data_IF_462526911541
#
_entry.id   IF_462526911541
#
_cell.length_a   1.000
_cell.length_b   1.000
_cell.length_c   1.000
_cell.angle_alpha   90.00
_cell.angle_beta   90.00
_cell.angle_gamma   90.00
#
_symmetry.space_group_name_H-M   'P 1'
#
loop_
_entity.id
_entity.type
_entity.pdbx_description
1 polymer ?
#
# COMPACT_ATOMS: atom_id res chain seq x y z
N UNK A 1 19.01 -1.09 6.47
CA UNK A 1 17.68 -1.90 4.90
C UNK A 1 17.25 -2.91 5.69
N UNK A 2 18.17 -4.09 6.04
CA UNK A 2 17.05 -5.34 6.49
C UNK A 2 15.75 -5.55 7.46
N UNK A 3 15.82 -4.72 8.14
CA UNK A 3 14.86 -5.04 8.83
C UNK A 3 13.68 -4.52 8.80
N UNK A 4 13.49 -3.80 7.72
CA UNK A 4 11.79 -3.17 7.00
C UNK A 4 11.50 -4.13 6.30
N UNK A 5 12.23 -4.56 5.44
CA UNK A 5 11.71 -5.65 4.56
C UNK A 5 11.58 -7.12 5.38
N UNK A 6 11.99 -7.43 6.30
CA UNK A 6 11.71 -8.77 7.25
C UNK A 6 10.30 -8.17 7.03
N UNK A 7 9.68 -7.39 7.79
CA UNK A 7 8.58 -6.83 8.50
C UNK A 7 7.38 -6.69 7.50
N UNK A 8 7.99 -6.31 5.94
CA UNK A 8 6.67 -6.63 4.94
C UNK A 8 6.53 -7.72 4.64
N UNK A 9 7.81 -8.85 4.68
CA UNK A 9 7.85 -10.88 4.56
C UNK A 9 6.58 -10.80 5.99
N UNK A 10 6.89 -10.95 7.58
CA UNK A 10 6.52 -10.95 8.04
C UNK A 10 4.75 -10.89 7.97
N UNK A 11 4.17 -9.49 7.33
CA UNK A 11 3.06 -9.59 7.10
C UNK A 11 2.67 -10.60 5.94
N UNK A 12 3.70 -11.11 5.18
CA UNK A 12 2.96 -12.08 4.03
C UNK A 12 2.96 -13.31 4.95
N UNK A 13 3.98 -13.63 5.84
CA UNK A 13 3.59 -14.79 6.34
C UNK A 13 2.71 -14.82 7.40
N UNK A 14 2.30 -13.94 7.92
CA UNK A 14 0.61 -13.48 8.84
C UNK A 14 -0.68 -14.00 8.24
N UNK A 15 -0.61 -13.40 6.62
CA UNK A 15 -1.97 -13.90 5.92
C UNK A 15 -1.99 -15.79 5.60
N UNK A 16 -0.97 -16.47 5.74
CA UNK A 16 -1.50 -17.92 5.32
C UNK A 16 -1.35 -18.21 6.98
N UNK A 17 -2.42 -18.83 7.09
CA UNK A 17 -2.25 -19.81 8.31
C UNK A 17 -1.65 -21.04 8.49
N UNK A 18 -0.69 -20.72 9.72
CA UNK A 18 0.17 -22.28 9.56
C UNK A 18 -0.58 -22.93 10.50
N UNK A 19 -1.07 -24.30 10.01
CA UNK A 19 -1.20 -25.29 10.37
C UNK A 19 -0.49 -26.05 11.25
N UNK A 20 0.04 -26.19 12.53
CA UNK A 20 0.92 -26.51 13.03
C UNK A 20 1.50 -28.06 13.05
N UNK A 21 2.18 -28.46 12.26
CA UNK A 21 2.84 -29.95 12.18
C UNK A 21 4.40 -29.73 11.96
N UNK A 22 5.01 -30.49 12.88
CA UNK A 22 6.64 -30.35 12.99
C UNK A 22 7.52 -31.26 11.33
N UNK A 23 7.21 -29.90 10.27
CA UNK A 23 7.83 -29.32 9.25
C UNK A 23 8.87 -28.51 9.69
N UNK A 24 9.47 -27.94 9.06
CA UNK A 24 10.60 -27.07 9.23
C UNK A 24 10.43 -25.90 7.69
N UNK A 25 10.03 -24.35 8.38
CA UNK A 25 9.81 -23.30 7.18
C UNK A 25 11.31 -23.07 7.02
N UNK A 26 11.17 -23.16 5.40
CA UNK A 26 12.45 -22.40 4.55
C UNK A 26 12.38 -21.02 3.82
N UNK A 27 13.31 -19.94 4.23
CA UNK A 27 13.34 -19.20 4.07
C UNK A 27 14.71 -18.44 3.58
N UNK A 28 14.87 -17.99 2.15
CA UNK A 28 16.55 -18.02 1.90
C UNK A 28 16.03 -16.35 0.60
N UNK A 29 17.15 -15.36 0.65
CA UNK A 29 17.39 -14.31 0.03
C UNK A 29 18.74 -14.81 -1.11
N UNK A 30 18.67 -14.52 -2.32
CA UNK A 30 19.47 -14.30 -3.26
C UNK A 30 20.42 -15.78 -3.28
N UNK A 31 19.37 -16.77 -3.17
CA UNK A 31 20.48 -18.09 -3.44
C UNK A 31 18.72 -19.09 -3.99
N UNK A 32 19.22 -20.05 -4.50
CA UNK A 32 18.55 -21.31 -4.87
C UNK A 32 18.02 -21.97 -3.76
N UNK A 33 16.89 -22.58 -4.08
CA UNK A 33 16.47 -24.22 -2.44
C UNK A 33 15.68 -25.33 -3.70
N UNK A 34 16.70 -26.08 -3.58
CA UNK A 34 15.94 -27.50 -3.55
C UNK A 34 15.43 -28.44 -2.87
N UNK A 35 14.14 -28.98 -2.83
CA UNK A 35 14.01 -29.51 -1.83
C UNK A 35 13.59 -31.14 -2.41
N UNK A 36 14.97 -31.82 -1.88
CA UNK A 36 14.94 -33.14 -2.60
C UNK A 36 13.28 -34.60 -2.39
N UNK A 37 13.60 -35.54 -2.84
CA UNK A 37 13.23 -36.72 -2.64
C UNK A 37 12.95 -36.87 -1.00
N UNK A 38 11.89 -37.14 -0.65
CA UNK A 38 12.13 -37.20 0.71
C UNK A 38 12.03 -36.20 1.60
N UNK A 39 12.37 -35.41 1.35
CA UNK A 39 12.47 -33.94 2.43
C UNK A 39 10.82 -33.28 2.18
N UNK A 40 10.39 -33.14 3.80
CA UNK A 40 9.35 -32.83 4.10
C UNK A 40 9.50 -31.15 4.36
N UNK A 41 8.55 -30.01 3.81
CA UNK A 41 9.06 -29.04 4.34
C UNK A 41 7.66 -27.90 4.58
N UNK A 42 7.21 -27.15 5.43
CA UNK A 42 5.71 -26.55 5.53
C UNK A 42 5.82 -25.63 4.57
N UNK A 43 6.61 -24.48 4.30
CA UNK A 43 6.50 -23.44 3.44
C UNK A 43 7.92 -23.06 3.12
N UNK A 44 7.69 -22.68 1.45
CA UNK A 44 8.47 -22.10 0.57
C UNK A 44 8.48 -20.51 0.52
N UNK A 45 9.77 -20.01 1.08
CA UNK A 45 9.58 -18.66 0.60
C UNK A 45 11.06 -18.28 -0.12
N UNK A 46 11.23 -17.59 -1.25
CA UNK A 46 12.35 -17.60 -1.72
C UNK A 46 12.49 -16.35 -2.11
N UNK A 47 13.89 -15.21 -2.09
CA UNK A 47 13.82 -14.03 -2.74
C UNK A 47 15.03 -13.91 -3.96
N UNK A 48 14.75 -13.58 -5.02
CA UNK A 48 15.92 -13.45 -6.02
C UNK A 48 16.84 -15.02 -6.11
N UNK A 49 16.27 -15.86 -6.13
CA UNK A 49 16.26 -17.23 -6.37
C UNK A 49 15.67 -18.37 -6.99
N UNK A 50 16.00 -19.37 -7.57
CA UNK A 50 15.07 -20.62 -7.89
C UNK A 50 14.47 -21.38 -6.93
N UNK A 51 13.58 -21.83 -7.01
CA UNK A 51 13.47 -22.99 -6.06
C UNK A 51 12.29 -24.31 -6.77
N UNK A 52 13.33 -25.36 -6.72
CA UNK A 52 13.22 -26.76 -7.21
C UNK A 52 12.73 -27.47 -6.09
N UNK A 53 11.19 -27.82 -6.45
CA UNK A 53 10.75 -28.82 -5.74
C UNK A 53 10.65 -30.18 -6.32
N UNK A 54 10.86 -31.34 -5.41
CA UNK A 54 10.72 -32.96 -6.17
C UNK A 54 10.49 -33.45 -5.17
N UNK A 55 10.20 -33.05 -3.45
CA UNK A 55 9.74 -33.78 -2.66
C UNK A 55 8.32 -33.31 -1.96
N UNK A 56 7.67 -32.89 -0.44
CA UNK A 56 6.92 -32.73 -0.31
C UNK A 56 6.53 -31.46 0.34
N UNK A 57 5.91 -30.47 -0.17
CA UNK A 57 5.72 -28.74 0.47
C UNK A 57 4.10 -28.93 0.92
N UNK A 58 3.79 -28.96 2.77
CA UNK A 58 2.66 -29.34 2.92
C UNK A 58 1.98 -27.91 3.02
N UNK A 59 2.21 -26.75 2.51
CA UNK A 59 1.54 -25.47 2.43
C UNK A 59 1.84 -25.09 1.17
N UNK A 60 2.87 -23.59 1.07
CA UNK A 60 2.97 -22.88 0.35
C UNK A 60 4.36 -22.57 -0.22
N UNK A 61 4.78 -22.32 -1.82
CA UNK A 61 5.89 -22.01 -1.87
C UNK A 61 5.66 -20.62 -2.93
N UNK A 62 6.29 -19.80 -2.44
CA UNK A 62 6.10 -18.73 -3.00
C UNK A 62 7.84 -18.24 -3.32
N UNK A 63 8.12 -17.83 -4.67
CA UNK A 63 9.55 -17.41 -5.14
C UNK A 63 9.24 -15.94 -5.90
N UNK A 64 9.76 -14.88 -5.28
CA UNK A 64 10.08 -13.48 -6.01
C UNK A 64 10.97 -13.31 -6.70
N UNK A 65 11.08 -12.97 -7.84
CA UNK A 65 12.35 -12.40 -8.59
C UNK A 65 12.91 -13.43 -8.86
N UNK A 66 12.81 -14.59 -9.32
CA UNK A 66 12.76 -16.28 -9.99
C UNK A 66 11.97 -16.93 -9.79
N UNK A 67 12.76 -18.20 -10.96
CA UNK A 67 11.15 -19.34 -10.94
C UNK A 67 10.89 -20.46 -10.13
N UNK A 68 10.10 -20.91 -9.93
CA UNK A 68 9.75 -22.22 -9.61
C UNK A 68 9.66 -23.34 -10.44
N UNK A 69 10.63 -24.47 -10.24
CA UNK A 69 9.97 -25.49 -11.36
C UNK A 69 10.03 -26.77 -10.13
N UNK A 70 8.68 -27.51 -10.58
CA UNK A 70 7.93 -28.74 -9.81
C UNK A 70 8.36 -29.59 -10.66
N UNK A 71 9.21 -30.58 -10.26
CA UNK A 71 9.44 -31.82 -11.17
C UNK A 71 8.49 -32.97 -10.98
N UNK A 72 8.47 -33.91 -11.49
CA UNK A 72 7.60 -34.94 -11.60
C UNK A 72 7.55 -35.36 -10.20
N UNK A 73 8.27 -35.72 -9.26
CA UNK A 73 7.68 -36.43 -7.77
C UNK A 73 7.65 -35.10 -6.63
N UNK A 74 6.95 -34.21 -7.50
CA UNK A 74 6.80 -32.96 -6.59
C UNK A 74 5.09 -32.77 -6.06
N UNK A 75 5.25 -32.49 -5.12
CA UNK A 75 3.77 -32.97 -3.92
C UNK A 75 3.75 -31.23 -3.51
N UNK A 76 2.64 -30.65 -3.87
CA UNK A 76 2.58 -29.02 -3.07
C UNK A 76 1.24 -29.23 -2.67
N UNK A 77 0.69 -28.83 -0.99
CA UNK A 77 -0.74 -29.15 -0.65
C UNK A 77 -1.27 -27.81 -0.64
N UNK A 78 -0.69 -26.65 -0.40
CA UNK A 78 -0.86 -25.23 -0.73
C UNK A 78 -0.67 -25.02 -2.29
N UNK A 79 -0.49 -23.42 -2.44
CA UNK A 79 -0.77 -22.45 -3.20
C UNK A 79 0.77 -22.29 -3.87
N UNK A 80 0.93 -21.89 -5.19
CA UNK A 80 2.47 -21.57 -5.94
C UNK A 80 2.18 -20.39 -6.68
N UNK A 81 2.90 -19.75 -5.92
CA UNK A 81 2.92 -18.28 -6.17
C UNK A 81 4.51 -17.39 -6.48
N UNK A 82 4.63 -17.38 -7.93
CA UNK A 82 5.81 -16.99 -8.44
C UNK A 82 5.51 -15.80 -9.50
N UNK A 83 6.15 -14.79 -8.49
CA UNK A 83 6.54 -12.98 -8.76
C UNK A 83 7.82 -12.67 -9.96
N UNK A 84 7.47 -12.31 -11.01
CA UNK A 84 8.88 -11.90 -11.96
C UNK A 84 9.39 -12.93 -12.24
N UNK A 85 9.45 -14.65 -12.48
CA UNK A 85 9.79 -15.69 -12.89
C UNK A 85 8.53 -16.47 -13.70
N UNK A 86 9.14 -17.81 -14.01
CA UNK A 86 7.99 -18.95 -14.68
C UNK A 86 7.79 -19.61 -13.79
N UNK A 87 6.72 -20.72 -13.50
CA UNK A 87 6.60 -21.91 -12.99
C UNK A 87 6.60 -22.89 -14.16
N UNK A 88 7.74 -23.71 -13.90
CA UNK A 88 7.85 -25.07 -14.48
C UNK A 88 7.56 -26.43 -14.06
N UNK A 89 5.74 -27.05 -14.48
CA UNK A 89 5.62 -28.16 -14.10
C UNK A 89 5.94 -29.64 -14.68
N UNK A 90 6.59 -30.55 -14.10
CA UNK A 90 7.13 -31.70 -14.84
C UNK A 90 5.74 -32.42 -14.79
N UNK A 91 5.42 -33.54 -15.64
CA UNK A 91 4.45 -34.07 -16.22
C UNK A 91 3.80 -35.15 -14.98
N UNK A 92 4.52 -34.85 -13.62
CA UNK A 92 3.82 -35.81 -12.55
C UNK A 92 4.03 -34.99 -11.25
N UNK A 93 4.03 -33.89 -11.50
CA UNK A 93 3.82 -32.94 -10.11
C UNK A 93 2.59 -32.75 -9.50
N UNK A 94 2.38 -32.93 -8.30
CA UNK A 94 0.91 -32.32 -8.18
C UNK A 94 0.79 -31.26 -7.29
N UNK A 95 -0.55 -30.07 -6.98
CA UNK A 95 -0.10 -29.33 -6.66
C UNK A 95 -1.96 -29.38 -6.48
N UNK A 96 -2.35 -29.27 -5.16
CA UNK A 96 -3.91 -28.77 -4.61
C UNK A 96 -4.32 -27.60 -4.68
N UNK A 97 -3.62 -26.72 -4.17
CA UNK A 97 -3.72 -25.32 -4.59
C UNK A 97 -3.93 -24.81 -5.89
N UNK A 98 -3.99 -23.00 -5.65
CA UNK A 98 -3.86 -22.40 -7.03
C UNK A 98 -2.13 -22.40 -7.01
N UNK A 99 -2.05 -22.37 -8.35
CA UNK A 99 -0.87 -21.85 -9.12
C UNK A 99 -1.32 -20.35 -9.86
N UNK A 100 -0.35 -18.91 -9.29
CA UNK A 100 -0.61 -18.21 -9.84
C UNK A 100 0.80 -17.76 -10.46
N UNK A 101 1.51 -17.52 -11.82
CA UNK A 101 2.28 -16.94 -11.70
C UNK A 101 1.90 -15.10 -12.77
N UNK A 102 2.99 -14.18 -11.90
CA UNK A 102 2.86 -12.90 -12.16
C UNK A 102 4.07 -12.50 -13.08
N UNK A 103 3.98 -12.93 -13.72
CA UNK A 103 4.92 -12.20 -15.09
C UNK A 103 4.57 -11.12 -16.10
N UNK A 104 5.74 -10.80 -16.56
CA UNK A 104 5.99 -9.48 -17.63
C UNK A 104 4.61 -10.17 -18.86
N UNK A 105 4.89 -10.71 -18.77
CA UNK A 105 3.50 -11.31 -20.26
C UNK A 105 2.04 -11.09 -19.70
N UNK A 106 1.58 -11.72 -18.21
CA UNK A 106 0.22 -11.00 -17.84
C UNK A 106 0.08 -9.72 -18.10
N UNK A 107 1.87 -8.55 -17.88
CA UNK A 107 1.07 -6.91 -17.33
C UNK A 107 0.79 -6.98 -19.41
N UNK A 108 1.68 -7.47 -20.62
CA UNK A 108 1.18 -7.47 -21.69
C UNK A 108 0.09 -8.10 -21.88
N UNK A 109 -0.35 -8.51 -21.53
CA UNK A 109 -2.23 -9.10 -21.87
C UNK A 109 -2.86 -8.81 -20.96
N UNK A 110 -2.93 -7.49 -19.90
CA UNK A 110 -3.69 -6.99 -19.15
C UNK A 110 -3.58 -5.44 -20.14
N UNK A 111 -2.60 -4.82 -20.68
CA UNK A 111 -2.25 -3.96 -21.50
C UNK A 111 -2.60 -4.10 -22.85
N UNK A 112 -2.83 -5.23 -23.73
CA UNK A 112 -3.86 -6.08 -24.50
C UNK A 112 -5.14 -6.11 -24.79
N UNK A 113 -5.52 -6.77 -23.35
CA UNK A 113 -7.10 -6.35 -23.02
C UNK A 113 -7.78 -5.32 -22.80
N UNK A 114 -7.22 -3.95 -22.38
CA UNK A 114 -7.05 -2.39 -22.14
C UNK A 114 -7.15 -1.87 -24.11
N UNK A 115 -6.16 -2.40 -24.48
CA UNK A 115 -6.36 -2.09 -26.10
C UNK A 115 -7.14 -2.46 -26.62
N UNK A 116 -7.83 -3.21 -26.38
CA UNK A 116 -9.37 -4.12 -27.20
C UNK A 116 -10.24 -3.55 -26.49
N UNK A 117 -10.36 -2.97 -25.51
CA UNK A 117 -11.58 -2.19 -25.38
C UNK A 117 -12.59 -3.31 -23.53
N UNK A 118 -11.85 -4.89 -23.56
CA UNK A 118 -12.56 -5.19 -22.60
C UNK A 118 -12.73 -4.73 -21.10
N UNK A 119 -13.73 -4.66 -20.60
CA UNK A 119 -14.32 -4.43 -19.28
C UNK A 119 -13.30 -5.21 -17.74
N UNK A 120 -12.91 -6.16 -18.18
CA UNK A 120 -11.78 -7.12 -17.07
C UNK A 120 -10.49 -6.14 -17.48
N UNK A 121 -9.98 -5.70 -18.91
CA UNK A 121 -8.72 -4.78 -19.08
C UNK A 121 -8.96 -3.69 -18.35
N UNK A 122 -10.12 -2.65 -18.48
CA UNK A 122 -10.05 -1.58 -17.61
C UNK A 122 -9.92 -1.45 -15.49
N UNK A 123 -10.40 -2.38 -15.04
CA UNK A 123 -10.84 -3.15 -14.15
C UNK A 123 -9.08 -2.93 -13.34
N UNK A 124 -8.71 -3.75 -14.18
CA UNK A 124 -7.35 -4.19 -14.02
C UNK A 124 -6.01 -3.33 -13.78
N UNK A 125 -6.73 -2.50 -14.82
CA UNK A 125 -5.16 -1.13 -15.34
C UNK A 125 -5.73 -0.10 -13.63
N UNK A 126 -6.98 -0.08 -13.74
CA UNK A 126 -7.28 1.00 -12.56
C UNK A 126 -7.02 0.22 -11.43
N UNK A 127 -6.80 -1.08 -10.84
CA UNK A 127 -6.25 -1.85 -9.47
C UNK A 127 -4.60 -1.30 -10.05
N UNK A 128 -4.40 -1.83 -10.97
CA UNK A 128 -2.78 -1.68 -11.18
C UNK A 128 -2.31 -0.27 -10.86
N UNK A 129 -2.96 0.66 -11.49
CA UNK A 129 -2.44 1.98 -11.44
C UNK A 129 -3.03 2.92 -9.90
N UNK A 130 -3.46 2.10 -9.48
CA UNK A 130 -4.18 2.70 -7.75
C UNK A 130 -3.36 2.25 -7.06
N UNK A 131 -2.62 0.84 -7.16
CA UNK A 131 -1.87 0.29 -6.21
C UNK A 131 -0.40 1.10 -6.77
N UNK A 132 -0.18 1.07 -8.10
CA UNK A 132 1.28 2.29 -8.25
C UNK A 132 1.44 3.55 -7.03
N UNK A 133 -0.19 4.09 -7.63
CA UNK A 133 -0.35 5.24 -7.18
C UNK A 133 -0.30 5.39 -5.85
N UNK A 134 -0.73 4.55 -4.61
CA UNK A 134 -0.77 4.50 -3.39
C UNK A 134 0.90 4.26 -3.09
N UNK A 135 1.20 2.99 -3.46
CA UNK A 135 2.82 3.31 -3.58
C UNK A 135 3.94 4.50 -3.57
N UNK A 136 3.10 5.07 -5.00
CA UNK A 136 4.08 6.31 -4.71
C UNK A 136 3.73 7.59 -3.57
N UNK A 137 2.35 7.62 -3.22
CA UNK A 137 2.07 8.45 -2.01
C UNK A 137 2.66 7.52 -1.01
N UNK A 138 2.64 6.57 -0.70
CA UNK A 138 3.69 6.30 0.81
C UNK A 138 5.23 6.49 1.33
N UNK A 139 5.77 6.53 -0.59
CA UNK A 139 7.02 6.89 -0.57
C UNK A 139 7.57 8.43 -0.98
N UNK A 140 6.47 9.63 -1.13
CA UNK A 140 6.22 11.01 -1.14
C UNK A 140 5.76 11.08 0.87
N UNK A 141 4.98 10.22 1.47
CA UNK A 141 4.53 10.46 2.49
C UNK A 141 5.92 10.26 3.52
N UNK A 142 6.36 9.57 3.90
CA UNK A 142 7.62 8.95 4.32
C UNK A 142 9.28 10.25 4.08
N UNK A 143 9.11 10.62 2.25
CA UNK A 143 9.65 11.57 2.45
C UNK A 143 9.59 12.74 2.76
N UNK A 144 8.01 13.49 3.07
CA UNK A 144 7.68 14.26 3.41
C UNK A 144 7.62 15.00 5.49
N UNK A 145 7.29 13.42 5.92
CA UNK A 145 7.41 12.92 7.24
C UNK A 145 9.02 13.24 7.43
N UNK A 146 9.72 12.94 6.81
CA UNK A 146 10.97 12.99 7.15
C UNK A 146 11.76 14.70 6.82
N UNK A 147 12.06 15.09 5.77
CA UNK A 147 11.75 16.40 5.58
C UNK A 147 11.53 17.40 6.27
N UNK A 148 10.12 17.80 6.37
CA UNK A 148 9.07 18.30 6.66
C UNK A 148 8.02 18.11 8.12
N UNK A 149 8.70 17.45 9.10
CA UNK A 149 7.95 16.92 10.26
C UNK A 149 7.03 18.20 10.86
N UNK A 150 7.40 19.72 10.85
CA UNK A 150 6.57 20.28 11.41
C UNK A 150 5.03 21.09 10.94
N UNK A 151 4.80 20.93 9.79
CA UNK A 151 3.70 21.31 9.15
C UNK A 151 2.39 19.85 9.19
N UNK A 152 3.00 19.32 9.50
CA UNK A 152 2.22 17.89 9.57
C UNK A 152 1.85 17.73 11.05
N UNK A 153 2.67 17.90 11.55
CA UNK A 153 2.58 17.77 13.79
C UNK A 153 1.29 19.02 13.25
N UNK A 154 1.35 20.05 12.93
CA UNK A 154 0.76 21.21 12.91
C UNK A 154 -0.96 21.09 12.43
N UNK A 155 -0.83 20.19 11.44
CA UNK A 155 -2.34 19.57 10.48
C UNK A 155 -2.95 18.70 11.52
N UNK A 156 -1.63 17.58 12.03
CA UNK A 156 -2.26 17.10 12.90
C UNK A 156 -2.72 17.74 14.16
N UNK A 157 -2.34 18.03 14.64
CA UNK A 157 -3.15 18.94 16.04
C UNK A 157 -3.99 19.60 15.67
N UNK A 158 -4.34 20.41 14.58
CA UNK A 158 -5.42 20.97 13.96
C UNK A 158 -6.38 20.55 14.48
N UNK A 159 -6.30 18.99 13.43
CA UNK A 159 -7.53 18.29 13.01
C UNK A 159 -8.03 17.62 14.93
N UNK A 160 -6.99 17.41 15.38
CA UNK A 160 -7.52 16.80 16.96
C UNK A 160 -8.25 17.72 18.11
N UNK A 161 -7.47 19.19 17.84
CA UNK A 161 -8.51 20.06 18.78
C UNK A 161 -9.60 20.64 18.26
N UNK A 162 -10.10 20.09 16.82
CA UNK A 162 -11.02 20.36 16.38
C UNK A 162 -11.73 19.12 14.97
N UNK A 163 -11.94 17.85 15.42
CA UNK A 163 -12.28 17.01 14.46
C UNK A 163 -13.73 17.44 13.77
N UNK A 164 -14.71 17.75 14.04
CA UNK A 164 -16.00 17.90 13.25
C UNK A 164 -15.13 19.32 12.87
N UNK A 165 -15.65 19.99 12.96
CA UNK A 165 -14.88 21.38 12.07
C UNK A 165 -13.59 21.21 11.20
N UNK A 166 -12.98 20.39 10.68
CA UNK A 166 -11.59 19.91 10.01
C UNK A 166 -12.67 19.11 8.96
N UNK A 167 -13.25 18.12 9.35
CA UNK A 167 -14.50 17.60 8.49
C UNK A 167 -15.22 18.13 7.42
N UNK A 168 -16.04 18.99 8.11
CA UNK A 168 -16.98 20.13 7.46
C UNK A 168 -15.96 21.35 6.66
N UNK A 169 -14.81 21.96 6.81
CA UNK A 169 -14.20 22.63 6.36
C UNK A 169 -13.83 21.36 4.60
N UNK A 170 -13.13 20.79 5.58
CA UNK A 170 -12.42 19.39 4.39
C UNK A 170 -13.83 18.91 3.45
N UNK A 171 -15.19 18.77 3.74
CA UNK A 171 -15.89 18.63 2.75
C UNK A 171 -16.47 19.83 1.67
N UNK A 172 -16.59 20.55 2.64
CA UNK A 172 -16.71 22.30 2.25
C UNK A 172 -15.58 22.46 1.16
N UNK A 173 -14.41 22.12 1.06
CA UNK A 173 -13.27 22.63 0.02
C UNK A 173 -13.31 21.57 -1.08
N UNK A 174 -13.48 20.16 -0.62
CA UNK A 174 -13.75 19.32 -1.61
C UNK A 174 -14.95 19.63 -2.76
N UNK A 175 -15.84 20.14 -2.45
CA UNK A 175 -17.19 20.49 -3.30
C UNK A 175 -16.99 21.67 -3.92
N UNK A 176 -15.98 23.05 -2.55
CA UNK A 176 -15.60 23.69 -3.95
C UNK A 176 -14.50 23.90 -4.58
N UNK A 177 -13.53 23.00 -4.60
CA UNK A 177 -12.38 22.47 -5.65
C UNK A 177 -13.52 22.73 -7.54
N UNK A 178 -14.38 21.75 -7.18
CA UNK A 178 -15.19 21.94 -8.99
C UNK A 178 -15.23 23.38 -9.20
N UNK A 179 -15.83 23.63 -8.65
CA UNK A 179 -16.58 25.33 -8.83
C UNK A 179 -15.56 26.72 -9.45
N UNK A 180 -14.70 26.51 -8.16
CA UNK A 180 -13.14 27.40 -8.24
C UNK A 180 -12.51 26.77 -9.36
N UNK A 181 -12.11 25.55 -10.41
CA UNK A 181 -11.62 25.36 -11.24
C UNK A 181 -12.40 25.71 -12.49
N UNK A 182 -13.97 25.45 -12.67
CA UNK A 182 -15.15 26.46 -13.67
C UNK A 182 -14.95 27.80 -13.87
N UNK A 183 -14.20 28.17 -12.52
CA UNK A 183 -14.36 29.71 -12.83
C UNK A 183 -12.59 30.31 -12.70
N UNK A 184 -12.13 29.49 -12.73
CA UNK A 184 -10.46 29.79 -13.22
C UNK A 184 -10.74 29.22 -14.64
N UNK A 185 -11.17 28.47 -15.18
CA UNK A 185 -10.95 28.18 -17.16
C UNK A 185 -11.70 29.27 -17.82
N UNK A 186 -13.07 30.15 -17.00
CA UNK A 186 -13.70 30.92 -17.74
C UNK A 186 -12.94 32.04 -17.68
N UNK A 187 -12.26 32.26 -16.56
CA UNK A 187 -11.33 33.39 -16.44
C UNK A 187 -10.18 33.47 -17.38
N UNK A 188 -9.73 34.49 -18.63
CA UNK A 188 -8.64 34.57 -18.77
C UNK A 188 -7.51 34.73 -18.12
N UNK A 189 -7.19 35.60 -17.33
CA UNK A 189 -6.42 35.02 -15.93
C UNK A 189 -6.57 34.19 -15.09
N UNK A 190 -7.44 33.54 -15.08
CA UNK A 190 -7.31 31.97 -14.21
C UNK A 190 -6.47 31.14 -14.90
N UNK A 191 -6.66 30.90 -16.51
CA UNK A 191 -5.93 29.54 -17.01
C UNK A 191 -4.66 29.76 -16.63
N UNK A 192 -3.86 30.80 -16.69
CA UNK A 192 -2.51 31.07 -16.33
C UNK A 192 -2.50 30.75 -14.59
N UNK A 193 -3.20 30.58 -13.87
CA UNK A 193 -3.29 30.07 -12.21
C UNK A 193 -3.44 28.67 -12.61
N UNK A 194 -4.32 28.40 -13.25
CA UNK A 194 -4.81 26.41 -13.12
C UNK A 194 -3.39 25.97 -12.58
N UNK A 195 -2.42 25.89 -13.51
CA UNK A 195 -0.55 24.80 -13.00
C UNK A 195 -1.01 25.29 -11.11
N UNK A 196 -0.81 26.72 -11.13
CA UNK A 196 -0.26 26.75 -9.76
C UNK A 196 -1.16 26.68 -8.46
N UNK A 197 -2.49 26.80 -8.68
CA UNK A 197 -3.59 26.42 -8.23
C UNK A 197 -3.94 24.97 -7.54
N UNK A 198 -3.58 23.90 -9.23
CA UNK A 198 -3.48 22.43 -9.12
C UNK A 198 -2.35 22.05 -8.60
N UNK A 199 -1.13 22.74 -7.93
CA UNK A 199 0.00 21.85 -7.42
C UNK A 199 0.01 22.23 -6.05
N UNK A 200 -0.49 23.70 -5.59
CA UNK A 200 -1.05 23.59 -4.68
C UNK A 200 -1.81 22.77 -3.84
N UNK A 201 -2.84 22.88 -4.54
CA UNK A 201 -3.77 21.71 -4.20
C UNK A 201 -3.31 20.63 -3.56
N UNK A 202 -2.71 19.53 -5.45
CA UNK A 202 -1.63 18.38 -4.82
C UNK A 202 -1.10 18.54 -3.41
N UNK A 203 -0.33 19.70 -3.13
CA UNK A 203 0.60 19.41 -2.25
C UNK A 203 -0.71 19.36 -0.59
N UNK A 204 -1.41 20.02 -0.45
CA UNK A 204 -2.55 19.99 0.49
C UNK A 204 -2.88 18.84 0.56
N UNK A 205 -3.69 18.46 -0.72
CA UNK A 205 -3.99 16.75 -0.54
C UNK A 205 -2.83 15.57 -0.04
N UNK A 206 -1.50 15.78 -0.45
CA UNK A 206 -0.89 15.01 -0.25
C UNK A 206 -0.28 14.89 1.87
N UNK A 207 0.06 16.40 2.31
CA UNK A 207 0.15 16.85 3.56
C UNK A 207 -0.80 16.76 4.22
N UNK A 208 -2.23 16.67 3.92
CA UNK A 208 -3.84 16.15 4.62
C UNK A 208 -3.72 14.72 4.73
N UNK A 209 -3.31 14.19 3.46
CA UNK A 209 -3.60 12.55 3.61
C UNK A 209 -2.22 12.08 4.66
N UNK A 210 -1.31 12.72 4.80
CA UNK A 210 -0.75 12.61 5.32
C UNK A 210 -0.31 12.24 7.14
N UNK A 211 -1.20 13.68 6.96
CA UNK A 211 -1.51 13.79 8.40
C UNK A 211 -2.45 13.22 9.01
N UNK A 212 -3.28 12.49 8.42
CA UNK A 212 -4.78 12.09 8.83
C UNK A 212 -4.25 10.70 8.87
N UNK A 213 -3.11 10.32 8.25
CA UNK A 213 -2.50 8.65 7.79
C UNK A 213 -1.58 8.92 9.82
N UNK A 214 -1.20 9.76 10.26
CA UNK A 214 -0.29 9.79 11.16
C UNK A 214 -1.49 10.17 12.80
N UNK A 215 -2.55 11.13 12.42
CA UNK A 215 -3.57 10.29 13.81
C UNK A 215 -3.91 9.40 13.73
N UNK A 216 -4.45 8.60 12.51
CA UNK A 216 -5.07 7.46 12.63
C UNK A 216 -3.69 6.51 13.51
N UNK A 217 -2.57 6.47 13.05
CA UNK A 217 -1.67 5.70 13.35
C UNK A 217 -1.42 6.25 15.14
N UNK A 218 -1.40 6.94 15.36
CA UNK A 218 -0.99 7.75 17.08
C UNK A 218 -2.41 7.03 17.58
N UNK A 219 -3.74 7.15 17.29
CA UNK A 219 -5.36 6.50 18.43
C UNK A 219 -4.24 5.52 18.63
N UNK A 220 -3.97 4.45 17.36
CA UNK A 220 -3.96 3.00 17.45
C UNK A 220 -2.99 2.45 18.54
N UNK A 221 -1.33 3.33 18.09
CA UNK A 221 -0.35 3.82 19.21
C UNK A 221 -0.63 3.61 20.39
N UNK A 222 -1.04 4.55 20.91
CA UNK A 222 -1.95 4.84 22.17
C UNK A 222 -2.46 4.15 22.87
N UNK A 223 -3.36 3.08 21.97
CA UNK A 223 -4.32 2.19 22.65
C UNK A 223 -3.45 1.13 23.06
N UNK A 224 -2.59 0.90 22.03
CA UNK A 224 -1.81 -0.82 21.76
C UNK A 224 -0.31 -0.47 23.16
N UNK A 225 0.54 0.48 23.08
CA UNK A 225 1.31 0.86 23.55
C UNK A 225 1.19 1.68 24.88
N UNK A 226 1.16 1.96 26.12
CA UNK A 226 1.33 2.70 27.27
C UNK A 226 2.40 3.61 27.17
N UNK A 227 2.88 4.78 26.82
CA UNK A 227 3.87 5.72 27.24
C UNK A 227 5.11 5.76 26.55
N UNK A 228 5.46 6.25 25.28
CA UNK A 228 6.69 6.51 24.75
C UNK A 228 5.89 7.78 23.91
N UNK A 229 7.18 8.66 24.10
CA UNK A 229 6.87 10.09 23.14
C UNK A 229 7.37 9.30 21.30
N UNK A 230 6.57 8.48 20.76
CA UNK A 230 7.26 8.10 19.96
C UNK A 230 7.30 9.10 18.84
N UNK A 231 8.36 9.23 17.80
CA UNK A 231 8.39 9.95 16.73
C UNK A 231 7.71 9.85 15.71
N UNK A 232 6.74 10.91 14.89
CA UNK A 232 6.34 11.14 14.23
C UNK A 232 6.24 10.52 13.08
N UNK A 233 7.24 9.81 12.44
CA UNK A 233 7.59 9.17 11.36
C UNK A 233 7.01 7.28 11.53
N UNK A 234 7.16 6.89 12.75
CA UNK A 234 6.71 5.59 13.57
C UNK A 234 5.19 5.70 13.29
N UNK A 235 4.47 6.82 13.86
CA UNK A 235 3.25 7.40 13.75
C UNK A 235 2.67 7.29 12.46
N UNK A 236 3.06 8.17 11.34
CA UNK A 236 2.70 8.53 10.34
C UNK A 236 2.73 7.01 8.98
N UNK A 237 3.99 6.22 9.66
CA UNK A 237 4.23 4.97 9.04
C UNK A 237 3.10 3.95 9.08
N UNK A 238 2.59 3.52 10.55
CA UNK A 238 1.80 2.74 11.14
C UNK A 238 -0.16 3.12 10.32
N UNK A 239 -0.14 4.29 10.57
CA UNK A 239 -1.39 4.99 10.00
C UNK A 239 -1.62 4.87 8.15
N UNK A 240 -0.38 4.65 7.68
CA UNK A 240 -0.38 4.42 6.11
C UNK A 240 -0.37 3.12 6.02
N UNK A 241 0.21 2.39 6.89
CA UNK A 241 -0.17 0.58 6.74
C UNK A 241 -1.43 0.29 6.93
N UNK A 242 -2.02 0.97 8.07
CA UNK A 242 -3.53 0.78 8.25
C UNK A 242 -4.28 1.13 7.30
N UNK A 243 -4.02 2.31 6.79
CA UNK A 243 -4.81 2.68 5.34
C UNK A 243 -4.81 2.08 4.64
N UNK A 244 -3.63 1.27 4.53
CA UNK A 244 -3.90 0.62 2.90
C UNK A 244 -4.33 -1.06 3.08
N UNK A 245 -4.74 -1.51 4.30
CA UNK A 245 -4.80 -2.92 4.81
C UNK A 245 -6.42 -2.41 4.63
N UNK A 246 -6.95 -1.34 5.55
CA UNK A 246 -8.33 -1.03 5.16
C UNK A 246 -8.60 -0.95 3.76
N UNK A 247 -7.99 -0.37 2.83
CA UNK A 247 -8.21 -0.05 1.42
C UNK A 247 -8.74 -1.39 1.03
N UNK A 248 -7.96 -2.36 1.53
CA UNK A 248 -8.33 -4.43 0.53
C UNK A 248 -10.01 -4.44 1.11
N UNK A 249 -10.69 -3.39 1.97
CA UNK A 249 -11.92 -3.96 2.78
C UNK A 249 -13.07 -3.18 1.43
N UNK A 250 -13.62 -4.14 0.89
CA UNK A 250 -14.61 -4.24 0.06
C UNK A 250 -15.48 -3.27 0.63
N UNK A 251 -16.17 -1.96 -0.33
CA UNK A 251 -17.13 -0.81 0.22
C UNK A 251 -17.16 -0.22 1.57
N UNK A 252 -15.94 -0.72 2.40
CA UNK A 252 -15.92 -0.02 3.50
C UNK A 252 -14.14 0.46 3.37
N UNK A 253 -13.15 0.57 2.87
CA UNK A 253 -12.50 0.87 2.21
C UNK A 253 -11.92 2.28 2.02
N UNK A 254 -13.59 2.75 0.52
CA UNK A 254 -13.41 4.00 -0.18
C UNK A 254 -13.80 4.54 1.05
N UNK A 255 -14.96 4.62 1.57
CA UNK A 255 -15.76 5.30 2.48
C UNK A 255 -14.72 5.73 3.81
N UNK A 256 -13.83 4.53 4.39
CA UNK A 256 -12.99 5.27 5.32
C UNK A 256 -11.83 6.40 4.16
N UNK A 257 -11.23 6.04 3.08
CA UNK A 257 -10.32 6.59 2.32
C UNK A 257 -11.18 8.14 1.86
N UNK A 258 -12.41 8.47 1.44
CA UNK A 258 -12.49 9.67 1.39
C UNK A 258 -12.96 10.54 2.59
N UNK A 259 -13.33 9.68 3.74
CA UNK A 259 -13.72 10.61 5.17
C UNK A 259 -12.12 10.94 5.60
N UNK A 260 -10.72 10.24 5.64
CA UNK A 260 -9.20 10.19 6.13
C UNK A 260 -8.72 11.74 4.88
N UNK A 261 -8.97 11.32 3.75
CA UNK A 261 -8.70 12.25 2.60
C UNK A 261 -9.65 13.80 2.96
N UNK A 262 -10.98 14.14 3.37
CA UNK A 262 -11.49 15.18 4.01
C UNK A 262 -10.98 15.57 5.20
N UNK A 263 -10.72 14.97 6.08
CA UNK A 263 -10.37 15.11 7.26
C UNK A 263 -9.09 15.94 7.14
N UNK A 264 -8.35 15.66 6.06
CA UNK A 264 -6.75 15.59 6.12
C UNK A 264 -6.81 17.22 5.52
N UNK A 265 -7.58 17.12 4.38
CA UNK A 265 -7.68 18.60 3.66
C UNK A 265 -8.06 19.50 4.80
N UNK A 266 -9.33 19.35 5.69
CA UNK A 266 -9.87 20.49 6.20
C UNK A 266 -8.99 20.75 7.32
N UNK A 267 -7.65 19.93 8.00
CA UNK A 267 -6.88 19.99 8.49
C UNK A 267 -5.68 21.10 8.08
N UNK A 268 -5.43 20.74 6.69
CA UNK A 268 -4.82 21.52 5.96
C UNK A 268 -5.34 23.20 6.25
N UNK A 269 -6.51 23.44 6.16
CA UNK A 269 -7.09 24.61 5.84
C UNK A 269 -7.46 25.24 7.22
N UNK A 270 -7.58 24.30 7.48
CA UNK A 270 -8.04 25.21 9.22
C UNK A 270 -6.21 25.67 9.80
N UNK A 271 -5.08 24.99 9.69
CA UNK A 271 -4.04 25.68 9.43
C UNK A 271 -3.61 27.23 9.09
N UNK A 272 -3.57 27.06 7.46
CA UNK A 272 -4.08 28.21 7.14
C UNK A 272 -4.73 29.21 7.70
N UNK A 273 -5.91 29.21 7.78
CA UNK A 273 -6.56 30.62 8.20
C UNK A 273 -6.08 30.72 9.51
N UNK A 274 -6.11 29.51 10.20
CA UNK A 274 -5.74 30.00 11.34
C UNK A 274 -3.69 30.51 11.52
N UNK A 275 -3.20 30.41 11.01
CA UNK A 275 -1.56 31.66 10.97
C UNK A 275 -2.35 32.69 10.21
N UNK A 276 -3.43 33.26 9.37
CA UNK A 276 -3.83 34.21 9.08
C UNK A 276 -4.23 34.75 10.09
N UNK A 277 -5.20 34.63 10.86
CA UNK A 277 -5.53 35.28 12.58
C UNK A 277 -4.40 35.60 13.12
N UNK A 278 -3.57 34.85 13.66
CA UNK A 278 -2.46 34.97 14.41
C UNK A 278 -1.70 36.17 13.90
N UNK A 279 -1.60 36.21 12.86
CA UNK A 279 -0.73 37.58 12.26
C UNK A 279 -1.16 38.71 11.72
N UNK A 280 -2.66 38.62 12.34
CA UNK A 280 -3.42 39.94 11.95
C UNK A 280 -3.67 40.55 13.02
N UNK A 281 -2.58 40.23 14.38
CA UNK A 281 -3.52 40.53 15.60
C UNK A 281 -1.99 41.04 16.09
N UNK A 282 -1.03 40.93 15.43
CA UNK A 282 0.26 41.39 15.97
C UNK A 282 0.59 42.84 14.61
#
# INVERSE_FOLDING_TARGET
MKTKFIFFIAIVLIIFPAAAVKAENVFKIGADVTIEEGMKVNNVIVIGGQITVTGLVENNVVALGGSVVLTSKALVRGNVVCIGGVIARGSGAQVFGKVKEINSSNISAIINSFFRGEPEGWSALFNIISLYFQGLIFILALLAAFIIPRPLTAIKQSIQESKIKSFFWGLLATLMITPFFILLVISIAGIYLIPVAFTALLMAFILGYIAAAALLGDIILTKIAHSYKKPLIVETILGLILLLVIGWIPYIGWLIKVFVVTSGLGGVLLVLFNRRHRNATL
#
